data_IF_902202877927
#
_entry.id   IF_902202877927
#
_cell.length_a   1.000
_cell.length_b   1.000
_cell.length_c   1.000
_cell.angle_alpha   90.00
_cell.angle_beta   90.00
_cell.angle_gamma   90.00
#
_symmetry.space_group_name_H-M   'P 1'
#
loop_
_entity.id
_entity.type
_entity.pdbx_description
1 polymer ?
#
# COMPACT_ATOMS: atom_id res chain seq x y z
N UNK A 1 -35.97 21.73 5.57
CA UNK A 1 -34.80 20.84 5.35
C UNK A 1 -34.14 20.49 6.07
N UNK A 2 -33.63 19.17 6.74
CA UNK A 2 -31.89 19.14 7.87
C UNK A 2 -31.73 18.61 6.56
N UNK A 3 -30.71 19.39 6.59
CA UNK A 3 -29.74 18.37 6.04
C UNK A 3 -29.12 17.43 6.60
N UNK A 4 -29.23 15.92 6.02
CA UNK A 4 -28.34 14.96 6.76
C UNK A 4 -26.84 14.77 6.97
N UNK A 5 -26.93 15.31 8.40
CA UNK A 5 -25.30 15.13 8.96
C UNK A 5 -24.33 14.08 8.54
N UNK A 6 -24.17 13.99 7.59
CA UNK A 6 -22.51 13.25 7.60
C UNK A 6 -22.22 12.21 8.51
N UNK A 7 -22.53 11.53 9.14
CA UNK A 7 -21.34 10.97 9.89
C UNK A 7 -20.25 10.60 9.59
N UNK A 8 -19.29 11.67 9.91
CA UNK A 8 -17.69 10.82 8.91
C UNK A 8 -17.45 9.74 9.81
N UNK A 9 -17.37 8.71 9.42
CA UNK A 9 -16.78 7.45 9.80
C UNK A 9 -15.02 7.89 9.96
N UNK A 10 -14.60 8.00 11.39
CA UNK A 10 -13.35 8.62 11.37
C UNK A 10 -12.41 7.05 11.44
N UNK A 11 -11.43 7.39 10.52
CA UNK A 11 -10.25 6.18 10.87
C UNK A 11 -9.20 7.13 11.12
N UNK A 12 -8.70 6.34 12.10
CA UNK A 12 -7.59 7.24 12.86
C UNK A 12 -6.18 6.52 12.55
N UNK A 13 -4.74 7.06 12.18
CA UNK A 13 -3.49 5.95 12.27
C UNK A 13 -3.40 6.04 13.89
N UNK A 14 -3.51 4.64 14.03
CA UNK A 14 -3.09 3.91 15.07
C UNK A 14 -1.57 3.95 16.24
N UNK A 15 -0.75 3.54 14.79
CA UNK A 15 0.89 3.28 14.60
C UNK A 15 1.49 3.59 13.68
N UNK A 16 2.51 4.26 14.11
CA UNK A 16 3.38 4.18 12.26
C UNK A 16 4.90 3.52 13.04
N UNK A 17 5.43 2.82 12.23
CA UNK A 17 6.30 2.05 12.25
C UNK A 17 7.40 1.99 11.01
N UNK A 18 8.66 2.52 11.24
CA UNK A 18 9.53 2.95 9.90
C UNK A 18 10.46 1.67 10.30
N UNK A 19 11.01 0.57 9.30
CA UNK A 19 12.31 -0.02 9.23
C UNK A 19 13.97 0.79 9.39
N UNK A 20 14.73 0.66 10.03
CA UNK A 20 15.78 1.41 9.61
C UNK A 20 16.65 -0.07 8.34
N UNK A 21 17.05 0.97 7.77
CA UNK A 21 17.87 0.55 6.43
C UNK A 21 17.82 1.11 5.01
N UNK A 22 18.75 0.91 4.75
CA UNK A 22 19.18 1.50 2.45
C UNK A 22 17.74 1.50 2.18
N UNK A 23 16.61 0.70 2.16
CA UNK A 23 15.64 0.63 1.91
C UNK A 23 14.44 0.59 3.00
N UNK A 24 13.83 1.78 3.57
CA UNK A 24 13.11 1.62 4.31
C UNK A 24 11.76 1.31 4.27
N UNK A 25 11.07 0.65 5.24
CA UNK A 25 9.46 -0.01 5.23
C UNK A 25 8.83 1.01 6.20
N UNK A 26 7.76 1.32 5.66
CA UNK A 26 6.61 2.43 6.35
C UNK A 26 5.72 1.02 6.42
N UNK A 27 5.22 1.03 8.03
CA UNK A 27 4.28 -0.10 8.40
C UNK A 27 3.12 0.90 9.44
N UNK A 28 2.15 1.42 8.61
CA UNK A 28 1.17 2.11 8.93
C UNK A 28 -0.18 1.58 9.66
N UNK A 29 -0.70 1.57 10.46
CA UNK A 29 -1.81 0.65 11.33
C UNK A 29 -3.07 1.83 11.64
N UNK A 30 -4.00 1.78 10.87
CA UNK A 30 -5.29 2.55 11.06
C UNK A 30 -6.54 1.33 11.59
N UNK A 31 -7.01 2.53 12.72
CA UNK A 31 -8.36 1.64 13.59
C UNK A 31 -9.53 2.43 12.86
N UNK A 32 -10.48 1.96 13.25
CA UNK A 32 -11.61 2.64 12.79
C UNK A 32 -12.64 1.55 13.35
N UNK A 33 -14.33 2.20 12.79
CA UNK A 33 -15.97 1.25 13.55
C UNK A 33 -15.39 -0.32 12.53
N UNK A 34 -14.57 -0.13 11.09
CA UNK A 34 -14.46 -1.53 10.70
C UNK A 34 -13.27 -1.73 10.94
N UNK A 35 -12.68 -2.78 10.52
CA UNK A 35 -11.70 -4.11 10.29
C UNK A 35 -10.31 -2.44 10.33
N UNK A 36 -9.47 -3.01 11.12
CA UNK A 36 -8.14 -2.21 10.96
C UNK A 36 -7.46 -2.24 9.56
N UNK A 37 -6.81 -1.67 8.92
CA UNK A 37 -6.35 -1.09 7.62
C UNK A 37 -4.90 -0.93 8.36
N UNK A 38 -4.03 -1.90 7.29
CA UNK A 38 -2.45 -1.34 7.17
C UNK A 38 -2.06 -1.34 6.02
N UNK A 39 -1.01 -0.09 5.80
CA UNK A 39 -0.41 0.67 4.17
C UNK A 39 0.81 -0.03 4.49
N UNK A 40 1.59 -0.18 3.42
CA UNK A 40 2.59 -0.55 3.88
C UNK A 40 3.79 0.09 2.77
N UNK A 41 4.38 1.07 2.69
CA UNK A 41 5.59 1.23 1.98
C UNK A 41 6.77 1.30 1.64
N UNK A 42 7.40 0.88 0.67
CA UNK A 42 8.91 -0.11 0.94
C UNK A 42 9.65 1.22 -0.67
N UNK A 43 10.74 1.52 -0.16
CA UNK A 43 11.72 2.32 -1.07
C UNK A 43 12.14 1.04 -2.08
N UNK A 44 11.76 1.16 -3.54
CA UNK A 44 12.08 0.73 -4.68
C UNK A 44 13.09 0.99 -5.38
N UNK A 45 13.71 0.78 -6.30
CA UNK A 45 14.29 1.02 -7.25
C UNK A 45 15.79 0.55 -7.62
N UNK A 46 17.15 1.06 -8.50
CA UNK A 46 18.14 0.76 -8.55
C UNK A 46 18.91 2.19 -8.04
N UNK A 47 20.20 1.40 -7.88
CA UNK A 47 21.20 1.96 -7.23
C UNK A 47 23.02 2.13 -7.78
N UNK A 48 22.71 2.96 -8.23
CA UNK A 48 24.51 2.36 -8.80
C UNK A 48 25.14 3.88 -8.98
N UNK A 49 26.38 4.14 -8.84
CA UNK A 49 27.09 5.24 -9.21
C UNK A 49 27.93 4.81 -10.32
N UNK A 50 28.19 5.99 -10.75
CA UNK A 50 29.03 6.10 -12.32
C UNK A 50 30.50 5.31 -12.71
N UNK A 51 31.19 4.74 -11.31
CA UNK A 51 32.44 4.45 -10.60
C UNK A 51 32.38 3.12 -9.90
N UNK A 52 31.21 2.45 -9.87
CA UNK A 52 31.29 0.88 -9.68
C UNK A 52 30.58 -0.18 -10.75
N UNK A 53 31.23 -0.67 -11.33
CA UNK A 53 29.90 -1.86 -12.03
C UNK A 53 29.25 -2.72 -10.95
N UNK A 54 28.98 -2.71 -10.26
CA UNK A 54 27.89 -2.90 -9.49
C UNK A 54 26.26 -2.17 -9.39
N UNK A 55 25.46 -2.82 -9.89
CA UNK A 55 24.09 -2.06 -9.99
C UNK A 55 22.76 -2.79 -8.67
N UNK A 56 22.67 -1.92 -7.64
CA UNK A 56 22.07 -3.29 -6.77
C UNK A 56 20.29 -2.32 -7.05
N UNK A 57 19.56 -3.71 -7.07
CA UNK A 57 17.93 -3.01 -6.90
C UNK A 57 17.50 -3.44 -6.31
N UNK A 58 16.37 -3.09 -5.37
CA UNK A 58 15.25 -3.53 -4.63
C UNK A 58 14.03 -4.01 -5.44
N UNK A 59 13.56 -5.39 -5.10
CA UNK A 59 12.14 -5.82 -5.12
C UNK A 59 11.90 -5.79 -4.20
N UNK A 60 10.67 -5.62 -4.19
CA UNK A 60 9.07 -6.43 -3.11
C UNK A 60 8.56 -7.39 -3.51
N UNK A 61 8.58 -8.64 -3.40
CA UNK A 61 7.90 -10.00 -3.88
C UNK A 61 6.91 -10.36 -2.72
N UNK A 62 5.83 -10.50 -3.20
CA UNK A 62 4.54 -11.66 -2.55
C UNK A 62 4.69 -12.87 -2.96
N UNK A 63 4.87 -13.86 -2.02
CA UNK A 63 4.20 -15.23 -2.04
C UNK A 63 2.99 -15.38 -1.25
N UNK A 64 2.10 -15.86 -1.82
CA UNK A 64 0.83 -16.57 -1.21
C UNK A 64 0.39 -17.75 -2.26
N UNK A 65 -0.33 -18.74 -1.27
CA UNK A 65 -1.28 -19.67 -1.47
C UNK A 65 -2.44 -19.56 -2.00
N UNK A 66 -2.74 -18.40 -1.65
CA UNK A 66 -4.52 -18.01 -2.02
C UNK A 66 -4.30 -17.65 -3.83
N UNK A 67 -5.27 -16.97 -4.05
CA UNK A 67 -5.30 -15.70 -5.17
C UNK A 67 -4.18 -14.56 -6.01
N UNK A 68 -4.26 -14.60 -6.77
CA UNK A 68 -3.54 -13.41 -7.22
C UNK A 68 -4.09 -12.85 -8.46
N UNK A 69 -4.97 -11.76 -8.38
CA UNK A 69 -5.89 -10.67 -9.60
C UNK A 69 -4.60 -10.10 -10.14
N UNK A 70 -4.36 -9.84 -11.71
CA UNK A 70 -3.72 -8.82 -12.00
C UNK A 70 -5.33 -7.63 -12.48
N UNK A 71 -4.76 -6.20 -11.69
CA UNK A 71 -5.72 -5.65 -11.90
C UNK A 71 -5.12 -3.98 -12.47
N UNK A 72 -5.60 -3.09 -12.72
CA UNK A 72 -5.16 -1.63 -12.86
C UNK A 72 -5.68 -0.59 -11.92
N UNK A 73 -4.48 -0.19 -11.42
CA UNK A 73 -4.59 1.24 -10.37
C UNK A 73 -4.22 2.70 -11.00
N UNK A 74 -4.91 3.14 -11.37
CA UNK A 74 -4.98 4.57 -12.14
C UNK A 74 -3.95 4.60 -13.01
N UNK A 75 -4.17 3.84 -14.05
CA UNK A 75 -3.28 3.70 -15.12
C UNK A 75 -1.83 2.99 -15.07
N UNK A 76 -1.40 2.06 -13.94
CA UNK A 76 -0.57 1.32 -13.21
C UNK A 76 -0.58 -0.44 -12.99
N UNK A 77 -0.21 -1.21 -13.40
CA UNK A 77 -0.18 -2.45 -13.18
C UNK A 77 -0.06 -2.71 -12.00
N UNK A 78 -0.98 -3.17 -11.07
CA UNK A 78 -1.24 -3.77 -9.49
C UNK A 78 -1.62 -5.20 -9.16
N UNK A 79 -2.09 -5.42 -8.39
CA UNK A 79 -1.92 -6.90 -7.98
C UNK A 79 -3.26 -6.63 -6.69
N UNK A 80 -4.71 -7.87 -6.93
CA UNK A 80 -4.84 -8.19 -5.98
C UNK A 80 -5.05 -8.53 -5.38
N UNK A 81 -4.64 -9.41 -4.20
CA UNK A 81 -4.32 -10.45 -3.43
C UNK A 81 -5.36 -10.94 -2.13
N UNK A 82 -5.93 -12.23 -2.95
CA UNK A 82 -6.64 -12.94 -1.59
C UNK A 82 -7.99 -12.06 -1.43
N UNK A 83 -8.48 -11.29 -2.21
CA UNK A 83 -9.36 -10.33 -1.88
C UNK A 83 -9.54 -9.02 -1.05
N UNK A 84 -8.46 -8.72 -0.52
CA UNK A 84 -7.99 -8.38 0.53
C UNK A 84 -7.03 -7.12 0.59
N UNK A 85 -5.88 -7.22 -0.34
CA UNK A 85 -4.67 -6.48 -0.82
C UNK A 85 -4.44 -6.37 -2.07
N UNK A 86 -4.26 -4.80 -2.28
CA UNK A 86 -3.92 -3.99 -3.19
C UNK A 86 -2.32 -3.82 -3.40
N UNK A 87 -1.82 -4.39 -4.04
CA UNK A 87 -0.77 -4.02 -4.41
C UNK A 87 -0.38 -3.43 -5.56
N UNK A 88 0.75 -2.43 -5.61
CA UNK A 88 1.62 -1.31 -7.14
C UNK A 88 2.88 -0.83 -7.09
N UNK A 89 3.47 -0.22 -7.73
CA UNK A 89 4.46 0.13 -7.73
C UNK A 89 4.15 1.47 -8.08
N UNK A 90 4.29 2.86 -7.03
CA UNK A 90 4.37 4.01 -7.73
C UNK A 90 5.41 4.82 -7.30
N UNK A 91 6.45 6.03 -7.94
CA UNK A 91 7.35 6.56 -7.92
C UNK A 91 8.42 6.64 -7.00
N UNK A 92 8.80 4.73 -6.96
CA UNK A 92 9.54 4.50 -6.34
C UNK A 92 9.93 4.08 -5.22
N UNK A 93 8.28 3.87 -4.82
CA UNK A 93 7.81 2.82 -3.87
C UNK A 93 7.23 1.91 -4.22
N UNK A 94 6.69 0.71 -3.27
CA UNK A 94 5.92 -0.57 -3.45
C UNK A 94 5.01 -0.03 -2.44
N UNK A 95 4.16 -0.33 -2.57
CA UNK A 95 2.87 0.27 -1.77
C UNK A 95 1.74 -1.03 -1.69
N UNK A 96 1.26 -1.22 -0.27
CA UNK A 96 0.59 -2.45 -0.30
C UNK A 96 -0.61 -1.84 0.39
N UNK A 97 -1.72 -1.83 0.36
CA UNK A 97 -3.03 -1.20 1.10
C UNK A 97 -4.07 -2.82 1.54
N UNK A 98 -3.91 -2.97 2.51
CA UNK A 98 -4.58 -4.25 2.81
C UNK A 98 -5.70 -4.21 4.13
N UNK A 99 -6.42 -5.00 4.29
CA UNK A 99 -7.72 -4.85 5.73
C UNK A 99 -8.80 -5.87 5.37
N UNK A 100 -8.55 -6.71 6.36
CA UNK A 100 -9.85 -7.86 6.36
C UNK A 100 -11.17 -7.35 6.09
N UNK A 101 -11.92 -7.93 4.88
CA UNK A 101 -13.37 -7.46 4.54
C UNK A 101 -12.74 -6.08 3.39
N UNK A 102 -11.47 -5.41 3.62
CA UNK A 102 -11.58 -4.50 2.42
C UNK A 102 -11.80 -5.03 1.30
N UNK A 103 -12.79 -3.88 0.51
CA UNK A 103 -12.65 -4.54 -1.58
C UNK A 103 -11.95 -3.50 -1.96
N UNK A 104 -11.92 -4.07 -3.26
CA UNK A 104 -10.71 -3.45 -4.15
C UNK A 104 -11.29 -2.15 -4.73
N UNK A 105 -12.38 -1.34 -4.66
CA UNK A 105 -12.43 -0.42 -4.78
C UNK A 105 -12.43 0.56 -3.68
N UNK A 106 -12.29 0.44 -2.18
CA UNK A 106 -12.25 0.93 -1.00
C UNK A 106 -10.50 1.07 -0.74
N UNK A 107 -10.28 -0.15 -1.02
CA UNK A 107 -8.54 0.01 -1.27
C UNK A 107 -7.98 0.60 -2.24
N UNK A 108 -8.42 0.92 -3.34
CA UNK A 108 -8.48 1.95 -4.48
C UNK A 108 -8.32 3.31 -4.46
N UNK A 109 -9.47 3.42 -3.54
CA UNK A 109 -9.92 5.03 -2.98
C UNK A 109 -9.00 5.81 -1.97
N UNK A 110 -8.38 4.45 -0.64
CA UNK A 110 -7.16 5.22 0.15
C UNK A 110 -5.99 5.24 -1.00
N UNK A 111 -5.82 4.27 -1.75
CA UNK A 111 -4.29 4.23 -2.53
C UNK A 111 -3.98 5.16 -3.23
N UNK A 112 -5.38 6.13 -3.67
CA UNK A 112 -5.33 7.61 -4.11
C UNK A 112 -5.02 8.81 -3.21
N UNK A 113 -5.45 8.63 -1.72
CA UNK A 113 -4.98 9.30 -0.71
C UNK A 113 -3.41 9.56 -0.22
N UNK A 114 -2.91 8.87 -0.62
CA UNK A 114 -1.67 8.41 -0.43
C UNK A 114 -0.44 8.99 -0.68
N UNK A 115 -1.16 9.98 -1.78
CA UNK A 115 -0.30 11.10 -3.04
C UNK A 115 -0.81 12.53 -2.37
#
# INVERSE_FOLDING_TARGET
>A
MKTPSAVYTTITCRACMPTPGRWPTFFQFYAGPGPDIVIVQTGVGTSGGAATDVQEATVVSTVTDGTVEEVTFDGRPAAWIDGQVLKWEADGLALDVGGLGLDLSTAMAIGRSLR
#
